data_IF_998230860692
#
_entry.id   IF_998230860692
#
_cell.length_a   1.000
_cell.length_b   1.000
_cell.length_c   1.000
_cell.angle_alpha   90.00
_cell.angle_beta   90.00
_cell.angle_gamma   90.00
#
_symmetry.space_group_name_H-M   'P 1'
#
loop_
_entity.id
_entity.type
_entity.pdbx_description
1 polymer ?
#
# COMPACT_ATOMS: atom_id res chain seq x y z
N UNK A 1 41.30 -47.24 -22.79
CA UNK A 1 40.40 -46.16 -23.46
C UNK A 1 39.54 -46.40 -21.81
N UNK A 2 40.12 -45.03 -21.23
CA UNK A 2 38.63 -44.54 -20.23
C UNK A 2 38.28 -43.22 -20.61
N UNK A 3 36.96 -43.81 -20.81
CA UNK A 3 36.29 -42.13 -21.26
C UNK A 3 35.67 -41.48 -20.06
N UNK A 4 36.09 -40.50 -19.91
CA UNK A 4 36.01 -39.58 -18.57
C UNK A 4 34.80 -39.19 -19.13
N UNK A 5 33.80 -39.43 -18.39
CA UNK A 5 32.11 -38.39 -18.54
C UNK A 5 32.04 -36.92 -17.80
N UNK A 6 32.77 -35.95 -18.24
CA UNK A 6 32.53 -34.81 -17.89
C UNK A 6 31.15 -34.52 -17.20
N UNK A 7 30.27 -34.49 -16.24
CA UNK A 7 28.96 -33.92 -15.82
C UNK A 7 28.92 -32.64 -15.78
N UNK A 8 29.22 -31.94 -16.28
CA UNK A 8 28.72 -30.50 -16.30
C UNK A 8 27.79 -30.19 -15.73
N UNK A 9 27.95 -30.03 -14.20
CA UNK A 9 26.73 -29.73 -12.94
C UNK A 9 26.32 -27.78 -13.10
N UNK A 10 25.72 -27.56 -14.02
CA UNK A 10 24.91 -26.61 -14.13
C UNK A 10 24.28 -25.62 -13.04
N UNK A 11 25.17 -25.43 -12.03
CA UNK A 11 24.57 -24.63 -11.20
C UNK A 11 23.81 -23.70 -11.46
N UNK A 12 22.45 -23.94 -11.80
CA UNK A 12 21.39 -22.52 -12.02
C UNK A 12 21.33 -21.93 -10.76
N UNK A 13 22.27 -21.04 -9.98
CA UNK A 13 21.63 -20.59 -9.06
C UNK A 13 20.44 -19.47 -9.25
N UNK A 14 19.31 -19.69 -8.73
CA UNK A 14 17.90 -18.95 -9.06
C UNK A 14 18.50 -17.84 -8.41
N UNK A 15 18.76 -17.00 -9.10
CA UNK A 15 18.11 -15.18 -8.50
C UNK A 15 16.57 -15.40 -7.96
N UNK A 16 16.52 -15.70 -6.51
CA UNK A 16 15.30 -15.50 -5.86
C UNK A 16 15.51 -13.77 -5.89
N UNK A 17 14.95 -13.05 -7.17
CA UNK A 17 14.41 -11.79 -6.25
C UNK A 17 13.49 -12.08 -5.27
N UNK A 18 14.04 -11.61 -3.97
CA UNK A 18 13.18 -11.09 -2.46
C UNK A 18 11.98 -10.41 -3.26
N UNK A 19 11.08 -10.51 -4.00
CA UNK A 19 10.14 -9.34 -3.94
C UNK A 19 9.59 -9.57 -2.71
N UNK A 20 9.86 -8.18 -1.88
CA UNK A 20 9.07 -8.37 -0.18
C UNK A 20 7.29 -8.11 -0.47
N UNK A 21 6.71 -9.75 -0.40
CA UNK A 21 5.68 -9.31 -0.67
C UNK A 21 4.52 -8.45 0.85
N UNK A 22 3.48 -8.07 -0.05
CA UNK A 22 2.80 -7.06 1.00
C UNK A 22 2.63 -7.44 2.28
N UNK A 23 2.56 -6.96 3.32
CA UNK A 23 1.99 -7.65 4.50
C UNK A 23 0.96 -7.04 4.43
N UNK A 24 -0.40 -8.08 4.06
CA UNK A 24 -2.10 -7.50 4.63
C UNK A 24 -2.31 -7.02 5.61
N UNK A 25 -1.72 -8.17 6.55
CA UNK A 25 -2.30 -7.57 8.04
C UNK A 25 -1.58 -6.72 8.62
N UNK A 26 -0.43 -6.03 8.20
CA UNK A 26 0.15 -4.60 8.33
C UNK A 26 -0.43 -4.08 7.77
N UNK A 27 -1.16 -4.12 6.52
CA UNK A 27 -1.84 -2.60 6.04
C UNK A 27 -3.35 -2.72 6.31
N UNK A 28 -3.91 -3.47 6.90
CA UNK A 28 -5.10 -3.49 7.14
C UNK A 28 -5.26 -2.97 9.07
N UNK A 29 -3.91 -3.01 9.67
CA UNK A 29 -3.88 -2.55 11.44
C UNK A 29 -3.64 -0.63 11.06
N UNK A 30 -2.76 -0.48 10.18
CA UNK A 30 -2.53 1.03 9.61
C UNK A 30 -3.99 1.56 9.14
N UNK A 31 -4.31 0.83 8.40
CA UNK A 31 -5.97 1.42 7.50
C UNK A 31 -6.75 1.52 8.62
N UNK A 32 -7.30 0.03 9.74
CA UNK A 32 -8.24 -0.03 10.53
C UNK A 32 -7.95 1.65 11.26
N UNK A 33 -6.85 2.17 11.97
CA UNK A 33 -6.20 2.95 12.58
C UNK A 33 -6.34 4.33 12.23
N UNK A 34 -5.72 4.44 10.99
CA UNK A 34 -5.41 5.81 10.55
C UNK A 34 -6.69 6.23 9.00
N UNK A 35 -7.71 4.92 8.58
CA UNK A 35 -8.15 5.68 7.21
C UNK A 35 -9.59 5.63 7.16
N UNK A 36 -9.93 3.94 7.68
CA UNK A 36 -11.27 3.57 8.15
C UNK A 36 -12.21 4.28 8.59
N UNK A 37 -11.95 5.34 9.57
CA UNK A 37 -13.01 6.08 9.93
C UNK A 37 -13.48 7.16 9.08
N UNK A 38 -12.66 7.55 8.09
CA UNK A 38 -13.24 8.23 7.28
C UNK A 38 -13.81 7.51 5.84
N UNK A 39 -12.93 6.40 5.50
CA UNK A 39 -13.10 5.96 4.49
C UNK A 39 -14.12 4.50 4.22
N UNK A 40 -14.63 4.00 5.80
CA UNK A 40 -15.25 3.31 5.70
C UNK A 40 -14.79 1.90 5.59
N UNK A 41 -15.03 0.55 6.67
CA UNK A 41 -14.46 -0.79 6.51
C UNK A 41 -14.19 -1.28 5.24
N UNK A 42 -14.95 -1.13 4.61
CA UNK A 42 -14.53 -1.48 2.80
C UNK A 42 -14.38 -0.85 1.89
N UNK A 43 -14.11 0.26 2.17
CA UNK A 43 -13.78 1.92 1.80
C UNK A 43 -14.58 2.34 0.48
N UNK A 44 -16.11 2.05 0.85
CA UNK A 44 -17.08 2.24 0.80
C UNK A 44 -17.42 3.78 0.50
N UNK A 45 -16.22 5.03 1.57
CA UNK A 45 -16.21 5.74 2.08
C UNK A 45 -17.29 6.59 3.00
N UNK A 46 -17.64 7.40 3.57
CA UNK A 46 -18.50 8.25 4.54
C UNK A 46 -18.47 9.30 4.45
N UNK A 47 -17.10 10.49 5.21
CA UNK A 47 -17.18 11.29 5.64
C UNK A 47 -15.88 11.24 4.37
N UNK A 48 -15.02 10.54 4.39
CA UNK A 48 -14.07 10.16 3.18
C UNK A 48 -14.37 10.14 2.18
N UNK A 49 -14.14 10.23 0.62
CA UNK A 49 -14.52 9.47 -0.48
C UNK A 49 -14.09 8.16 -0.41
N UNK A 50 -14.98 7.59 -1.32
CA UNK A 50 -15.16 6.03 -1.45
C UNK A 50 -13.60 5.68 -2.30
N UNK A 51 -12.76 4.72 -1.68
CA UNK A 51 -11.77 4.50 -2.61
C UNK A 51 -11.38 3.25 -3.40
N UNK A 52 -12.76 2.34 -2.91
CA UNK A 52 -12.73 0.93 -4.03
C UNK A 52 -13.03 2.21 -5.64
N UNK A 53 -12.28 1.13 -6.40
CA UNK A 53 -13.07 2.06 -8.05
C UNK A 53 -12.28 3.17 -8.19
N UNK A 54 -11.60 4.08 -7.04
CA UNK A 54 -10.55 5.77 -7.65
C UNK A 54 -9.82 5.29 -6.84
N UNK A 55 -9.31 5.58 -5.96
CA UNK A 55 -7.63 5.60 -5.23
C UNK A 55 -7.08 4.05 -5.61
N UNK A 56 -7.88 3.29 -5.45
CA UNK A 56 -7.35 1.51 -5.38
C UNK A 56 -7.21 1.22 -6.64
N UNK A 57 -7.32 2.29 -7.49
CA UNK A 57 -6.64 1.80 -9.23
C UNK A 57 -5.63 3.15 -9.48
N UNK A 58 -5.16 3.49 -8.81
CA UNK A 58 -4.34 4.46 -8.79
C UNK A 58 -2.96 4.03 -9.08
N UNK A 59 -1.88 4.56 -9.63
CA UNK A 59 -0.20 4.17 -9.56
C UNK A 59 0.03 4.47 -7.98
N UNK A 60 1.02 3.62 -7.17
CA UNK A 60 1.20 3.73 -6.08
C UNK A 60 1.73 4.63 -5.80
N UNK A 61 2.97 5.55 -6.80
CA UNK A 61 3.42 7.10 -6.56
C UNK A 61 2.24 8.09 -6.41
N UNK A 62 1.16 8.13 -6.86
CA UNK A 62 -0.03 8.79 -6.71
C UNK A 62 -0.86 8.70 -5.48
N UNK A 63 -1.19 7.24 -5.10
CA UNK A 63 -1.56 7.09 -3.64
C UNK A 63 -0.16 7.50 -2.36
N UNK A 64 0.81 7.33 -2.27
CA UNK A 64 2.11 8.01 -1.58
C UNK A 64 1.90 9.24 -1.63
N UNK A 65 1.54 10.15 -2.77
CA UNK A 65 1.38 11.49 -2.72
C UNK A 65 0.28 12.18 -2.27
N UNK A 66 -0.79 11.04 -2.29
CA UNK A 66 -2.08 11.60 -1.79
C UNK A 66 -2.14 11.47 -0.23
N UNK A 67 -1.50 10.38 0.57
CA UNK A 67 -1.36 10.62 1.83
C UNK A 67 -0.40 11.17 2.37
N UNK A 68 0.04 11.30 1.77
CA UNK A 68 2.13 12.20 2.25
C UNK A 68 1.31 14.40 2.34
N UNK A 69 1.20 14.02 1.04
CA UNK A 69 1.26 15.56 0.32
C UNK A 69 -0.38 16.19 0.54
N UNK A 70 -1.46 15.27 -0.01
CA UNK A 70 -2.98 15.56 0.17
C UNK A 70 -3.39 15.95 -1.17
N UNK A 71 -2.34 15.20 -2.05
CA UNK A 71 -2.83 15.71 -3.51
C UNK A 71 -3.03 14.38 -4.27
N UNK A 72 -4.18 14.82 -5.16
CA UNK A 72 -4.54 14.00 -5.84
C UNK A 72 -3.65 13.31 -7.45
N UNK A 73 -4.51 11.98 -7.57
CA UNK A 73 -3.64 11.66 -9.26
C UNK A 73 -3.46 12.62 -10.20
N UNK A 74 -4.03 13.93 -10.01
CA UNK A 74 -4.14 14.63 -11.15
C UNK A 74 -3.40 16.12 -10.48
N UNK A 75 -3.17 15.84 -9.03
CA UNK A 75 -2.47 16.73 -8.41
C UNK A 75 -2.97 17.69 -8.29
N UNK A 76 -4.19 17.71 -7.95
CA UNK A 76 -5.37 18.62 -7.09
C UNK A 76 -5.05 18.29 -5.72
N UNK A 77 -5.29 19.55 -4.65
CA UNK A 77 -5.42 19.25 -2.90
C UNK A 77 -6.75 18.34 -2.97
N UNK A 78 -6.45 17.36 -1.84
CA UNK A 78 -7.73 16.30 -1.55
C UNK A 78 -8.10 17.27 -0.31
N UNK A 79 -9.77 17.12 -0.20
CA UNK A 79 -10.23 17.73 0.42
C UNK A 79 -9.82 17.75 1.69
N UNK A 80 -10.40 18.88 3.14
CA UNK A 80 -10.12 18.68 4.14
C UNK A 80 -11.15 17.81 5.17
N UNK A 81 -11.22 17.02 5.91
CA UNK A 81 -10.37 17.13 7.11
C UNK A 81 -8.88 15.93 6.81
N UNK A 82 -9.15 15.15 5.63
CA UNK A 82 -7.80 14.76 5.68
C UNK A 82 -6.47 14.86 5.96
N UNK A 83 -5.77 13.88 6.87
CA UNK A 83 -4.25 14.65 7.36
C UNK A 83 -3.54 14.51 6.60
N UNK A 84 -2.67 15.64 6.40
CA UNK A 84 -1.20 15.46 5.46
C UNK A 84 0.08 14.41 6.12
N UNK A 85 -0.52 13.48 5.88
CA UNK A 85 0.41 11.90 6.74
C UNK A 85 2.28 12.24 7.22
N UNK A 86 2.58 13.02 6.08
CA UNK A 86 3.88 13.23 5.34
C UNK A 86 4.32 14.47 6.29
N UNK A 87 3.59 15.51 7.40
CA UNK A 87 3.79 16.52 8.12
C UNK A 87 3.35 15.96 9.41
N UNK A 88 2.23 15.32 9.88
CA UNK A 88 1.64 15.00 11.01
C UNK A 88 1.90 13.50 11.59
N UNK A 89 2.04 13.01 10.71
CA UNK A 89 2.43 11.26 11.15
C UNK A 89 0.78 11.11 11.37
N UNK A 90 0.99 9.59 11.26
CA UNK A 90 -0.17 8.97 11.71
C UNK A 90 -0.43 9.42 12.50
N UNK A 91 -2.05 8.82 13.08
CA UNK A 91 -2.39 8.94 15.02
C UNK A 91 -1.92 7.49 15.36
N UNK A 92 -2.00 6.15 14.44
CA UNK A 92 -1.60 5.12 15.68
C UNK A 92 -0.65 4.50 14.28
N UNK A 93 0.76 4.40 14.44
CA UNK A 93 1.18 4.47 15.88
C UNK A 93 1.54 6.40 16.02
N UNK A 94 1.45 7.02 16.96
CA UNK A 94 1.23 8.20 16.98
C UNK A 94 2.28 9.03 16.28
N UNK A 95 2.46 10.06 15.53
CA UNK A 95 3.10 10.84 14.87
C UNK A 95 4.44 10.09 14.08
N UNK A 96 4.40 9.07 13.65
CA UNK A 96 5.42 8.42 13.00
C UNK A 96 4.78 8.27 11.38
N UNK A 97 6.03 8.92 10.89
CA UNK A 97 5.48 8.99 8.96
C UNK A 97 5.36 7.79 8.24
N UNK A 98 4.23 7.73 7.77
CA UNK A 98 5.00 6.38 7.32
C UNK A 98 5.93 6.11 5.98
N UNK A 99 6.45 5.22 5.98
CA UNK A 99 7.35 4.98 4.87
C UNK A 99 7.02 4.06 4.05
N UNK A 100 7.70 3.29 3.06
CA UNK A 100 7.15 3.39 1.50
C UNK A 100 6.57 2.04 2.12
N UNK A 101 7.13 1.26 2.41
CA UNK A 101 7.04 -0.05 3.43
C UNK A 101 5.30 -0.16 3.82
N UNK A 102 4.86 0.84 4.89
CA UNK A 102 3.52 1.24 5.38
C UNK A 102 2.50 1.73 4.67
N UNK A 103 2.88 2.45 3.53
CA UNK A 103 2.36 2.96 2.14
C UNK A 103 1.71 1.77 1.47
N UNK A 104 2.93 0.68 1.12
CA UNK A 104 2.49 -0.41 0.48
C UNK A 104 1.88 -1.46 0.64
N UNK A 105 1.93 -1.45 2.17
CA UNK A 105 1.11 -2.36 2.82
C UNK A 105 -0.12 -2.33 2.89
N UNK A 106 -0.65 -0.56 2.90
CA UNK A 106 -2.02 -0.25 3.35
C UNK A 106 -2.61 -0.49 1.96
N UNK A 107 -1.72 0.19 0.57
CA UNK A 107 -2.18 0.61 -0.91
C UNK A 107 -2.77 -1.28 -1.21
N UNK A 108 -1.78 -2.29 -0.80
CA UNK A 108 -2.01 -4.13 -0.88
C UNK A 108 -3.31 -3.51 -0.11
N UNK A 109 -3.67 -3.75 0.95
CA UNK A 109 -4.91 -3.77 1.53
C UNK A 109 -5.87 -2.86 0.79
N UNK A 110 -5.60 -1.71 0.74
CA UNK A 110 -7.35 -1.41 -0.19
C UNK A 110 -7.52 -1.82 -0.98
N UNK A 111 -6.56 -2.61 -1.99
CA UNK A 111 -7.08 -3.50 -3.24
C UNK A 111 -8.14 -4.84 -2.97
N UNK A 112 -7.23 -5.04 -1.90
CA UNK A 112 -8.75 -6.21 -1.33
C UNK A 112 -10.22 -5.88 -0.71
N UNK A 113 -10.29 -4.39 -0.68
CA UNK A 113 -11.66 -3.98 -0.18
C UNK A 113 -12.77 -3.61 -1.06
N UNK A 114 -13.85 -4.38 -1.02
CA UNK A 114 -15.23 -4.32 -1.55
C UNK A 114 -15.62 -3.58 -2.14
N UNK A 115 -15.49 -2.26 -1.44
CA UNK A 115 -16.25 -0.88 -1.81
C UNK A 115 -17.45 -1.14 -1.23
N UNK A 116 -17.88 -2.25 -0.69
CA UNK A 116 -19.72 -2.18 -0.21
C UNK A 116 -20.18 -1.80 1.21
N UNK A 117 -21.25 -0.98 1.11
CA UNK A 117 -21.70 -1.29 2.53
C UNK A 117 -21.76 -2.17 3.40
N UNK A 118 -21.31 -2.22 4.44
CA UNK A 118 -21.81 -3.46 5.07
C UNK A 118 -22.84 -3.23 6.13
#
# INVERSE_FOLDING_TARGET
MKRVLLIAVCLLGGLTANAVADDLDAGKTLYTANCQKCHGANGQGGVGKKLVGDASKWEFTAFKNAVLNGLDDEGHKLKQPMPLFGKVGLTDPKGKVPDDTDLQNVYAYIKTLSGKKG
#
